data_IF_126844314379
#
_entry.id   IF_126844314379
#
_cell.length_a   1.000
_cell.length_b   1.000
_cell.length_c   1.000
_cell.angle_alpha   90.00
_cell.angle_beta   90.00
_cell.angle_gamma   90.00
#
_symmetry.space_group_name_H-M   'P 1'
#
loop_
_entity.id
_entity.type
_entity.pdbx_description
1 polymer ?
#
# COMPACT_ATOMS: atom_id res chain seq x y z
N UNK A 1 34.72 -14.57 9.69
CA UNK A 1 33.48 -14.02 9.50
C UNK A 1 32.97 -12.71 9.94
N UNK A 2 32.12 -12.03 8.57
CA UNK A 2 31.70 -10.92 8.59
C UNK A 2 30.86 -11.02 9.71
N UNK A 3 30.71 -10.05 9.84
CA UNK A 3 30.06 -9.38 11.53
C UNK A 3 28.63 -9.04 10.72
N UNK A 4 27.40 -9.91 11.43
CA UNK A 4 25.93 -9.57 10.86
C UNK A 4 25.47 -8.13 11.06
N UNK A 5 24.13 -7.57 10.46
CA UNK A 5 23.77 -6.77 11.09
C UNK A 5 23.62 -6.74 13.15
N UNK A 6 23.23 -7.84 13.30
CA UNK A 6 22.83 -8.44 14.58
C UNK A 6 23.62 -8.56 15.50
N UNK A 7 24.75 -8.72 15.06
CA UNK A 7 26.53 -8.66 15.84
C UNK A 7 26.51 -7.23 16.48
N UNK A 8 26.10 -5.89 15.79
CA UNK A 8 26.48 -4.82 15.80
C UNK A 8 25.10 -4.16 17.22
N UNK A 9 24.12 -4.64 16.66
CA UNK A 9 22.66 -4.20 17.35
C UNK A 9 22.33 -4.99 18.74
N UNK A 10 22.80 -6.11 18.68
CA UNK A 10 22.22 -7.32 19.62
C UNK A 10 23.29 -8.49 19.63
N UNK A 11 24.11 -8.27 20.13
CA UNK A 11 24.96 -8.82 19.98
C UNK A 11 25.21 -10.36 21.23
N UNK A 12 24.21 -10.44 22.37
CA UNK A 12 23.58 -11.30 23.40
C UNK A 12 23.04 -12.45 22.41
N UNK A 13 21.88 -11.79 21.31
CA UNK A 13 21.64 -12.73 20.70
C UNK A 13 22.22 -13.72 19.99
N UNK A 14 23.12 -12.74 18.83
CA UNK A 14 24.20 -13.18 17.98
C UNK A 14 24.98 -14.31 18.48
N UNK A 15 25.46 -14.14 19.76
CA UNK A 15 26.23 -14.94 20.58
C UNK A 15 25.12 -16.40 21.00
N UNK A 16 24.57 -15.98 21.41
CA UNK A 16 23.63 -17.01 21.30
C UNK A 16 23.33 -18.03 20.53
N UNK A 17 22.93 -17.09 19.44
CA UNK A 17 22.46 -17.82 17.91
C UNK A 17 23.84 -18.96 17.21
N UNK A 18 24.89 -18.23 17.57
CA UNK A 18 26.05 -18.41 17.81
C UNK A 18 26.86 -20.11 17.89
N UNK A 19 26.11 -19.94 19.15
CA UNK A 19 26.98 -20.84 20.10
C UNK A 19 25.93 -21.81 20.38
N UNK A 20 24.41 -21.63 20.56
CA UNK A 20 23.29 -22.58 20.91
C UNK A 20 23.45 -23.82 19.80
N UNK A 21 23.71 -25.19 20.80
CA UNK A 21 23.43 -26.53 20.07
C UNK A 21 21.90 -26.11 19.63
N UNK A 22 21.81 -26.76 18.43
CA UNK A 22 20.11 -26.63 17.63
C UNK A 22 20.61 -28.40 17.44
N UNK A 23 18.92 -28.42 17.83
CA UNK A 23 18.54 -29.69 17.20
C UNK A 23 18.74 -29.96 15.82
N UNK A 24 18.81 -31.01 15.19
CA UNK A 24 19.07 -31.28 13.71
C UNK A 24 17.42 -32.71 13.89
N UNK A 25 16.70 -32.02 13.10
CA UNK A 25 16.05 -30.89 12.21
C UNK A 25 15.96 -30.01 13.39
N UNK A 26 16.09 -28.28 12.63
CA UNK A 26 16.05 -27.26 13.34
C UNK A 26 14.46 -27.26 13.87
N UNK A 27 14.45 -26.94 15.16
CA UNK A 27 12.61 -26.37 15.47
C UNK A 27 12.95 -25.07 15.74
N UNK A 28 12.07 -24.40 14.38
CA UNK A 28 11.98 -22.81 14.33
C UNK A 28 11.40 -22.38 15.37
N UNK A 29 10.14 -23.17 15.69
CA UNK A 29 9.54 -22.69 17.00
C UNK A 29 9.72 -22.41 18.08
N UNK A 30 10.74 -23.23 18.70
CA UNK A 30 11.96 -23.34 19.66
C UNK A 30 12.80 -21.91 19.66
N UNK A 31 13.45 -21.27 18.17
CA UNK A 31 14.14 -20.38 17.87
C UNK A 31 13.45 -19.37 17.78
N UNK A 32 12.40 -18.90 17.47
CA UNK A 32 11.42 -18.33 17.73
C UNK A 32 11.15 -17.47 19.17
N UNK A 33 10.67 -18.88 19.60
CA UNK A 33 10.37 -18.64 21.12
C UNK A 33 11.63 -18.30 21.91
N UNK A 34 12.70 -18.51 21.56
CA UNK A 34 14.09 -18.36 22.20
C UNK A 34 14.37 -16.60 22.39
N UNK A 35 13.94 -16.55 20.37
CA UNK A 35 14.25 -14.58 20.14
C UNK A 35 13.19 -13.95 21.20
N UNK A 36 11.88 -14.78 21.13
CA UNK A 36 10.80 -13.41 21.68
C UNK A 36 11.15 -13.46 23.47
N UNK A 37 12.03 -14.43 23.94
CA UNK A 37 11.78 -14.67 25.91
C UNK A 37 12.86 -13.21 26.01
N UNK A 38 13.86 -13.47 24.60
CA UNK A 38 15.19 -12.78 25.23
C UNK A 38 14.26 -10.71 25.47
N UNK A 39 15.83 -10.08 26.16
CA UNK A 39 15.31 -8.52 25.98
C UNK A 39 16.27 -8.37 25.25
N UNK A 40 15.65 -7.49 23.79
CA UNK A 40 16.10 -7.27 22.94
C UNK A 40 16.49 -5.31 22.93
N UNK A 41 17.85 -5.06 23.31
CA UNK A 41 18.15 -3.67 22.98
C UNK A 41 16.89 -2.81 21.79
N UNK A 42 17.05 -1.28 22.13
CA UNK A 42 16.64 -0.90 21.25
C UNK A 42 16.80 -0.57 19.84
N UNK A 43 16.14 -0.66 19.02
CA UNK A 43 16.82 -0.62 17.47
C UNK A 43 17.84 0.33 17.33
N UNK A 44 18.85 0.68 16.89
CA UNK A 44 19.12 1.65 16.34
C UNK A 44 18.77 2.06 15.44
N UNK A 45 18.21 3.82 16.38
CA UNK A 45 17.23 4.69 15.71
C UNK A 45 17.15 4.78 14.30
N UNK A 46 16.18 4.16 14.14
CA UNK A 46 15.49 4.21 12.38
C UNK A 46 16.29 6.16 12.17
N UNK A 47 17.17 6.16 11.13
CA UNK A 47 17.75 7.07 10.87
C UNK A 47 17.00 8.20 10.71
N UNK A 48 16.63 9.38 11.07
CA UNK A 48 15.46 10.05 11.06
C UNK A 48 15.49 10.80 9.65
N UNK A 49 16.44 11.00 8.97
CA UNK A 49 16.67 11.15 7.12
C UNK A 49 15.82 10.25 6.20
N UNK A 50 15.70 9.09 6.98
CA UNK A 50 14.90 8.09 6.18
C UNK A 50 13.71 8.77 6.18
N UNK A 51 12.98 8.85 7.00
CA UNK A 51 11.87 9.11 7.45
C UNK A 51 11.55 10.28 6.65
N UNK A 52 12.23 11.20 6.73
CA UNK A 52 12.21 12.90 6.61
C UNK A 52 12.49 12.76 4.77
N UNK A 53 13.10 11.61 4.13
CA UNK A 53 13.32 11.81 2.87
C UNK A 53 11.27 11.06 2.60
N UNK A 54 10.98 9.79 2.97
CA UNK A 54 10.15 9.25 2.66
C UNK A 54 8.53 9.96 3.00
N UNK A 55 8.67 11.17 3.95
CA UNK A 55 7.99 11.97 3.93
C UNK A 55 7.64 13.15 3.01
N UNK A 56 9.27 14.14 2.85
CA UNK A 56 9.20 14.60 1.18
C UNK A 56 8.79 14.12 0.39
N UNK A 57 8.98 12.33 -0.02
CA UNK A 57 8.44 11.95 -0.93
C UNK A 57 7.01 12.02 -1.23
N UNK A 58 6.77 11.69 -0.01
CA UNK A 58 5.11 11.49 0.09
C UNK A 58 4.38 13.07 -0.67
N UNK A 59 5.30 13.97 0.22
CA UNK A 59 4.69 16.16 0.07
C UNK A 59 5.01 15.81 -1.55
N UNK A 60 5.48 15.40 -1.90
CA UNK A 60 5.70 15.97 -3.65
C UNK A 60 4.96 14.79 -4.72
N UNK A 61 4.21 13.73 -3.68
CA UNK A 61 3.53 12.54 -4.76
C UNK A 61 2.16 13.60 -4.31
N UNK A 62 1.84 13.81 -3.11
CA UNK A 62 0.87 14.55 -3.03
C UNK A 62 0.35 16.15 -3.82
N UNK A 63 1.43 16.71 -3.54
CA UNK A 63 1.28 17.80 -4.53
C UNK A 63 1.23 17.75 -5.68
N UNK A 64 2.19 17.07 -6.60
CA UNK A 64 1.85 16.42 -7.75
C UNK A 64 0.07 15.82 -8.31
N UNK A 65 -0.46 15.08 -7.14
CA UNK A 65 -1.58 14.44 -7.11
C UNK A 65 -2.53 15.59 -7.10
N UNK A 66 -2.32 16.70 -6.31
CA UNK A 66 -3.61 17.96 -6.18
C UNK A 66 -3.92 18.13 -7.30
N UNK A 67 -3.00 18.74 -8.08
CA UNK A 67 -3.82 19.31 -9.74
C UNK A 67 -4.39 18.24 -10.44
N UNK A 68 -4.16 17.26 -10.27
CA UNK A 68 -4.59 16.40 -10.89
C UNK A 68 -5.65 15.45 -10.46
N UNK A 69 -6.15 15.20 -9.12
CA UNK A 69 -7.34 15.18 -8.73
C UNK A 69 -7.94 16.28 -8.18
N UNK A 70 -7.88 16.95 -8.20
CA UNK A 70 -8.67 18.57 -7.86
C UNK A 70 -9.15 19.59 -9.02
N UNK A 71 -8.22 18.68 -10.30
CA UNK A 71 -8.60 19.47 -11.44
C UNK A 71 -9.65 20.58 -11.49
N UNK A 72 -11.10 19.66 -11.18
CA UNK A 72 -12.15 20.17 -11.57
C UNK A 72 -12.92 21.27 -10.61
N UNK A 73 -11.93 21.01 -9.12
CA UNK A 73 -12.30 21.80 -8.09
C UNK A 73 -11.80 22.84 -8.48
N UNK A 74 -10.31 22.98 -9.13
CA UNK A 74 -9.66 24.80 -9.30
C UNK A 74 -10.40 25.23 -10.45
N UNK A 75 -10.97 24.26 -11.32
CA UNK A 75 -11.60 24.47 -12.75
C UNK A 75 -12.69 25.45 -12.25
N UNK A 76 -14.04 24.88 -11.20
CA UNK A 76 -14.94 25.41 -10.54
C UNK A 76 -14.84 26.67 -10.28
N UNK A 77 -13.50 26.68 -8.97
CA UNK A 77 -12.76 28.28 -8.40
C UNK A 77 -12.63 29.37 -9.74
N UNK A 78 -12.01 28.86 -10.80
CA UNK A 78 -11.59 30.02 -11.81
C UNK A 78 -12.59 30.20 -12.83
N UNK A 79 -13.87 29.36 -12.88
CA UNK A 79 -14.84 29.60 -13.66
C UNK A 79 -16.09 30.38 -12.62
N UNK A 80 -15.70 30.55 -11.60
CA UNK A 80 -17.03 31.39 -10.33
C UNK A 80 -16.27 32.58 -10.22
N UNK A 81 -14.80 32.70 -10.15
CA UNK A 81 -14.04 33.83 -10.51
C UNK A 81 -14.20 34.68 -11.63
N UNK A 82 -14.38 33.64 -12.63
CA UNK A 82 -14.44 34.39 -14.09
C UNK A 82 -16.18 35.15 -14.59
N UNK A 83 -16.86 34.40 -13.75
CA UNK A 83 -17.81 35.07 -13.18
C UNK A 83 -18.58 36.64 -13.01
N UNK A 84 -17.11 36.29 -11.50
CA UNK A 84 -17.53 37.73 -10.86
C UNK A 84 -16.54 38.62 -11.39
N UNK A 85 -15.79 38.57 -12.52
CA UNK A 85 -14.88 39.31 -12.87
C UNK A 85 -15.39 40.57 -14.06
N UNK A 86 -15.17 41.82 -14.23
CA UNK A 86 -16.07 42.18 -15.32
C UNK A 86 -14.85 42.59 -16.03
N UNK A 87 -15.37 42.70 -17.76
CA UNK A 87 -15.10 42.94 -18.92
C UNK A 87 -13.75 41.93 -18.86
N UNK A 88 -12.61 42.50 -19.79
CA UNK A 88 -11.62 41.99 -19.92
C UNK A 88 -11.13 40.55 -19.12
N UNK A 89 -11.22 41.34 -17.76
CA UNK A 89 -10.39 40.95 -16.61
C UNK A 89 -11.49 39.20 -16.44
N UNK A 90 -12.24 38.46 -16.87
CA UNK A 90 -12.85 37.09 -16.96
C UNK A 90 -12.26 36.30 -17.48
N UNK A 91 -11.46 37.21 -18.91
CA UNK A 91 -10.66 36.07 -20.03
C UNK A 91 -9.72 34.68 -19.33
N UNK A 92 -8.62 35.58 -18.81
CA UNK A 92 -7.44 34.66 -17.76
C UNK A 92 -8.08 33.53 -16.82
N UNK A 93 -9.33 34.13 -16.26
CA UNK A 93 -10.00 33.25 -15.22
C UNK A 93 -10.63 31.71 -16.18
N UNK A 94 -11.39 31.94 -17.17
CA UNK A 94 -12.08 31.32 -18.38
C UNK A 94 -11.04 30.06 -18.66
N UNK A 95 -9.76 31.04 -19.54
CA UNK A 95 -8.98 30.10 -19.86
C UNK A 95 -8.21 29.15 -18.87
N UNK A 96 -7.84 29.58 -17.77
CA UNK A 96 -7.57 28.15 -16.69
C UNK A 96 -8.24 27.73 -16.43
N UNK A 97 -9.87 28.02 -16.05
CA UNK A 97 -10.79 26.94 -16.25
C UNK A 97 -10.82 26.07 -17.50
N UNK A 98 -11.08 26.55 -18.45
CA UNK A 98 -10.86 25.52 -19.44
C UNK A 98 -9.81 24.47 -19.38
N UNK A 99 -8.66 24.83 -19.41
CA UNK A 99 -7.09 23.85 -19.34
C UNK A 99 -7.83 23.23 -18.17
N UNK A 100 -7.98 23.68 -16.65
CA UNK A 100 -8.16 22.42 -15.82
C UNK A 100 -9.54 21.42 -16.23
N UNK A 101 -10.65 22.01 -16.67
CA UNK A 101 -11.80 20.99 -16.78
C UNK A 101 -11.20 20.16 -18.25
N UNK A 102 -10.42 20.49 -19.16
CA UNK A 102 -9.71 19.38 -20.20
C UNK A 102 -8.66 18.57 -19.45
N UNK A 103 -8.16 18.31 -18.12
CA UNK A 103 -7.27 17.86 -17.60
C UNK A 103 -8.51 16.94 -16.65
N UNK A 104 -9.41 17.76 -16.40
CA UNK A 104 -10.64 16.54 -15.51
C UNK A 104 -11.39 15.78 -16.25
N UNK A 105 -11.64 16.11 -17.69
CA UNK A 105 -12.12 15.02 -18.75
C UNK A 105 -11.32 14.02 -18.81
N UNK A 106 -10.39 14.31 -19.29
CA UNK A 106 -8.91 13.33 -19.67
C UNK A 106 -8.82 12.21 -18.26
N UNK A 107 -8.95 12.78 -17.15
CA UNK A 107 -8.88 12.04 -16.36
C UNK A 107 -10.05 10.98 -15.79
N UNK A 108 -11.52 11.53 -16.16
CA UNK A 108 -12.36 10.62 -16.00
C UNK A 108 -12.48 9.79 -17.41
N UNK A 109 -11.42 9.69 -18.61
CA UNK A 109 -11.73 8.75 -19.28
C UNK A 109 -10.63 7.82 -18.97
N UNK A 110 -9.42 8.00 -18.28
CA UNK A 110 -8.62 7.39 -17.77
C UNK A 110 -9.01 6.35 -16.82
N UNK A 111 -9.98 6.96 -16.13
CA UNK A 111 -10.26 6.67 -15.05
C UNK A 111 -11.35 5.49 -15.56
N UNK A 112 -12.39 5.31 -16.27
CA UNK A 112 -12.98 4.86 -17.27
C UNK A 112 -12.36 3.82 -17.81
N UNK A 113 -11.51 3.49 -18.16
CA UNK A 113 -10.84 2.44 -19.12
C UNK A 113 -10.12 2.12 -17.72
N UNK A 114 -9.57 2.26 -16.89
CA UNK A 114 -9.14 2.12 -15.83
C UNK A 114 -10.51 0.70 -15.31
N UNK A 115 -11.59 1.25 -14.66
CA UNK A 115 -12.53 0.72 -14.54
C UNK A 115 -13.12 -0.57 -15.26
N UNK A 116 -13.13 -0.13 -16.67
CA UNK A 116 -13.41 -0.97 -17.90
C UNK A 116 -12.53 -2.45 -17.61
N UNK A 117 -11.26 -2.40 -17.32
CA UNK A 117 -10.53 -3.36 -17.62
C UNK A 117 -10.40 -4.18 -16.27
N UNK A 118 -10.62 -3.49 -14.62
CA UNK A 118 -10.93 -4.40 -13.72
C UNK A 118 -12.06 -4.35 -13.26
N UNK A 119 -13.29 -3.90 -13.70
CA UNK A 119 -14.62 -3.91 -13.19
C UNK A 119 -14.88 -4.49 -11.66
N UNK A 120 -13.76 -3.63 -11.18
CA UNK A 120 -13.43 -3.41 -9.68
C UNK A 120 -14.02 -2.31 -9.05
N UNK A 121 -14.75 -1.89 -8.25
CA UNK A 121 -15.16 -0.65 -7.59
C UNK A 121 -13.36 -0.51 -6.83
N UNK A 122 -12.87 0.80 -6.78
CA UNK A 122 -11.92 1.28 -6.15
C UNK A 122 -12.53 2.88 -5.50
N UNK A 123 -12.17 2.61 -3.45
CA UNK A 123 -13.34 3.78 -3.23
C UNK A 123 -12.69 5.27 -3.57
N UNK A 124 -11.26 5.24 -4.00
CA UNK A 124 -10.31 6.46 -4.77
C UNK A 124 -10.87 6.56 -5.60
N UNK A 125 -11.72 5.86 -6.73
CA UNK A 125 -11.76 5.90 -8.17
C UNK A 125 -13.06 6.44 -7.63
N UNK A 126 -13.93 5.93 -6.47
CA UNK A 126 -15.36 6.41 -6.68
C UNK A 126 -15.39 8.19 -5.76
N UNK A 127 -14.72 8.10 -4.74
CA UNK A 127 -14.64 9.67 -4.30
C UNK A 127 -13.88 10.94 -5.68
N UNK A 128 -12.99 10.57 -6.25
CA UNK A 128 -12.55 11.37 -7.26
C UNK A 128 -13.79 11.57 -8.11
N UNK A 129 -14.44 10.39 -8.90
CA UNK A 129 -15.60 10.44 -9.49
C UNK A 129 -16.64 11.55 -9.34
N UNK A 130 -16.96 11.05 -8.11
CA UNK A 130 -18.21 11.69 -7.43
C UNK A 130 -17.78 13.07 -7.38
N UNK A 131 -16.27 13.47 -6.82
CA UNK A 131 -16.64 15.20 -6.56
C UNK A 131 -16.23 15.54 -7.81
N UNK A 132 -15.92 14.87 -8.68
CA UNK A 132 -15.38 15.62 -9.81
C UNK A 132 -16.37 16.17 -10.95
N UNK A 133 -17.74 14.75 -10.62
CA UNK A 133 -18.99 15.16 -11.44
C UNK A 133 -19.61 16.16 -10.80
N UNK A 134 -19.84 16.75 -9.60
CA UNK A 134 -20.53 17.46 -8.70
C UNK A 134 -19.78 18.69 -8.96
N UNK A 135 -18.45 19.10 -8.88
CA UNK A 135 -17.94 19.76 -8.97
C UNK A 135 -17.99 20.68 -10.67
N UNK A 136 -18.03 19.44 -11.61
CA UNK A 136 -18.45 19.87 -13.18
C UNK A 136 -19.39 20.50 -13.32
N UNK A 137 -20.36 19.57 -12.64
CA UNK A 137 -21.89 20.20 -12.97
C UNK A 137 -22.27 21.35 -12.15
N UNK A 138 -21.74 21.74 -11.12
CA UNK A 138 -21.82 23.24 -10.36
C UNK A 138 -21.29 24.23 -10.96
N UNK A 139 -20.18 23.71 -11.96
CA UNK A 139 -19.52 24.79 -12.43
C UNK A 139 -19.96 25.25 -13.93
N UNK A 140 -20.94 24.58 -14.47
CA UNK A 140 -21.59 24.41 -15.68
C UNK A 140 -22.90 25.42 -15.26
N UNK A 141 -23.36 24.63 -14.40
CA UNK A 141 -24.31 25.84 -13.45
C UNK A 141 -24.26 27.15 -13.58
N UNK A 142 -23.17 27.79 -13.03
CA UNK A 142 -22.58 29.29 -12.14
C UNK A 142 -21.98 29.37 -13.72
N UNK A 143 -21.65 28.76 -15.14
CA UNK A 143 -21.32 29.80 -15.92
C UNK A 143 -22.82 29.89 -17.47
N UNK A 144 -23.70 29.00 -16.93
CA UNK A 144 -24.77 28.82 -17.87
C UNK A 144 -25.15 30.28 -18.21
N UNK A 145 -25.22 30.87 -19.70
CA UNK A 145 -25.82 31.69 -20.07
C UNK A 145 -25.06 32.91 -20.12
N UNK A 146 -23.57 32.89 -19.39
CA UNK A 146 -22.41 33.94 -20.09
C UNK A 146 -21.81 33.58 -21.33
N UNK A 147 -21.99 34.68 -22.16
CA UNK A 147 -21.49 34.37 -23.81
C UNK A 147 -19.89 34.58 -23.45
N UNK A 148 -19.38 34.82 -22.53
CA UNK A 148 -17.97 35.33 -22.24
C UNK A 148 -17.06 34.13 -21.99
N UNK A 149 -17.62 32.90 -21.71
CA UNK A 149 -17.39 31.84 -21.33
C UNK A 149 -16.60 31.08 -22.98
N UNK A 150 -17.29 31.35 -23.57
CA UNK A 150 -17.37 30.53 -25.16
C UNK A 150 -17.73 29.26 -24.95
N UNK A 151 -18.20 28.51 -26.27
CA UNK A 151 -18.55 27.25 -26.32
C UNK A 151 -17.77 26.44 -25.80
N UNK A 152 -16.79 25.87 -25.90
CA UNK A 152 -15.51 25.26 -25.15
C UNK A 152 -15.78 25.13 -23.74
N UNK A 153 -15.90 26.06 -23.06
CA UNK A 153 -15.57 25.80 -21.97
C UNK A 153 -17.14 24.96 -20.95
N UNK A 154 -18.21 25.34 -21.63
CA UNK A 154 -19.17 24.80 -21.01
C UNK A 154 -19.23 22.74 -21.49
N UNK A 155 -18.96 22.97 -22.98
CA UNK A 155 -18.85 21.29 -23.10
C UNK A 155 -17.63 20.63 -22.58
N UNK A 156 -16.26 21.42 -22.14
CA UNK A 156 -15.40 20.30 -21.25
C UNK A 156 -15.96 20.26 -19.86
N UNK A 157 -16.84 21.01 -19.46
CA UNK A 157 -17.66 20.96 -17.98
C UNK A 157 -18.82 19.63 -18.03
N UNK A 158 -19.23 19.66 -18.84
CA UNK A 158 -20.11 18.95 -19.36
C UNK A 158 -19.55 17.55 -19.72
N UNK A 159 -18.60 17.12 -20.40
CA UNK A 159 -17.67 16.04 -20.73
C UNK A 159 -17.16 15.36 -19.27
N UNK A 160 -16.57 16.32 -19.02
CA UNK A 160 -16.03 15.83 -17.44
C UNK A 160 -17.24 15.52 -16.34
N UNK A 161 -18.32 16.16 -16.20
CA UNK A 161 -19.48 15.81 -15.13
C UNK A 161 -19.83 14.34 -16.09
N UNK A 162 -20.29 14.38 -17.41
CA UNK A 162 -21.00 13.02 -18.25
C UNK A 162 -20.18 11.67 -17.66
N UNK A 163 -18.67 11.64 -18.09
CA UNK A 163 -18.16 11.16 -17.86
C UNK A 163 -17.45 10.54 -16.40
N UNK A 164 -17.29 11.41 -15.28
CA UNK A 164 -16.83 10.99 -13.99
C UNK A 164 -18.64 10.72 -13.22
N UNK A 165 -19.74 10.72 -14.15
CA UNK A 165 -20.90 10.29 -13.11
C UNK A 165 -20.88 9.25 -13.75
N UNK A 166 -20.51 8.96 -15.04
CA UNK A 166 -20.32 7.51 -15.83
C UNK A 166 -19.94 6.46 -14.64
N UNK A 167 -18.54 6.63 -14.36
CA UNK A 167 -17.84 6.15 -13.94
C UNK A 167 -17.96 5.92 -12.23
N UNK A 168 -18.40 7.14 -12.02
CA UNK A 168 -19.61 6.81 -10.39
C UNK A 168 -20.21 5.75 -10.00
N UNK A 169 -21.37 5.97 -10.93
CA UNK A 169 -22.47 4.96 -11.17
C UNK A 169 -21.68 3.74 -11.39
N UNK A 170 -20.89 3.27 -12.68
CA UNK A 170 -20.59 2.21 -12.97
C UNK A 170 -19.85 1.65 -11.90
N UNK A 171 -18.74 2.13 -11.03
CA UNK A 171 -18.30 2.22 -9.62
C UNK A 171 -19.21 1.89 -8.43
N UNK A 172 -20.48 2.12 -8.39
CA UNK A 172 -21.14 1.74 -7.44
C UNK A 172 -21.99 0.46 -8.17
N UNK A 173 -22.03 -0.04 -8.62
CA UNK A 173 -22.89 -1.48 -8.70
C UNK A 173 -21.75 -2.28 -8.90
N UNK A 174 -20.32 -2.04 -9.68
CA UNK A 174 -19.03 -3.17 -9.22
C UNK A 174 -18.99 -3.77 -8.37
N UNK A 175 -18.61 -4.71 -8.18
CA UNK A 175 -18.19 -5.34 -6.66
C UNK A 175 -16.91 -4.55 -6.80
N UNK A 176 -16.98 -4.84 -4.81
CA UNK A 176 -16.05 -3.92 -3.99
C UNK A 176 -14.56 -4.11 -4.61
N UNK A 177 -13.50 -3.50 -5.05
CA UNK A 177 -12.03 -4.71 -4.92
C UNK A 177 -11.66 -5.23 -3.54
N UNK A 178 -11.99 -6.67 -4.26
CA UNK A 178 -11.60 -7.48 -2.78
C UNK A 178 -10.68 -7.21 -2.37
N UNK A 179 -10.64 -6.44 -1.07
CA UNK A 179 -9.48 -6.31 -0.40
C UNK A 179 -9.44 -7.80 -0.81
N UNK A 180 -8.07 -8.22 -0.79
CA UNK A 180 -7.08 -9.31 -0.61
C UNK A 180 -7.30 -9.70 0.72
N UNK A 181 -8.06 -10.48 0.76
CA UNK A 181 -8.35 -11.06 2.32
C UNK A 181 -6.49 -11.21 2.65
N UNK A 182 -6.09 -10.50 3.94
CA UNK A 182 -5.38 -10.36 4.66
C UNK A 182 -6.22 -10.57 5.72
N UNK A 183 -6.60 -11.81 6.03
CA UNK A 183 -6.96 -11.99 7.59
C UNK A 183 -5.72 -11.74 7.73
N UNK A 184 -5.46 -10.76 8.64
CA UNK A 184 -4.44 -10.25 9.74
C UNK A 184 -4.54 -12.46 10.18
N UNK A 185 -3.11 -12.48 11.04
CA UNK A 185 -2.94 -13.55 11.51
C UNK A 185 -3.56 -13.19 12.84
N UNK A 186 -3.80 -14.43 13.32
CA UNK A 186 -4.33 -14.10 15.01
C UNK A 186 -3.18 -13.90 15.36
N UNK A 187 -2.99 -12.67 16.21
CA UNK A 187 -1.85 -11.85 16.71
C UNK A 187 -1.32 -12.81 17.91
N UNK A 188 -0.31 -13.54 17.46
CA UNK A 188 0.86 -14.08 18.47
C UNK A 188 2.43 -13.21 18.57
N UNK A 189 2.76 -13.57 19.51
CA UNK A 189 3.64 -12.69 20.04
C UNK A 189 3.46 -11.29 21.08
N UNK A 190 4.42 -10.32 20.58
CA UNK A 190 4.21 -9.23 21.52
C UNK A 190 3.35 -8.31 21.17
N UNK A 191 2.78 -7.36 22.50
CA UNK A 191 1.81 -6.27 22.00
C UNK A 191 2.32 -5.17 21.47
N UNK A 192 3.66 -4.50 22.18
CA UNK A 192 3.72 -3.39 21.74
C UNK A 192 4.03 -3.54 20.04
N UNK A 193 4.25 -2.52 19.30
CA UNK A 193 4.77 -2.32 17.71
C UNK A 193 6.73 -2.44 17.81
N UNK A 194 6.55 -1.69 18.79
CA UNK A 194 8.47 -1.79 18.83
C UNK A 194 9.13 -2.72 19.67
N UNK A 195 8.21 -3.73 20.29
CA UNK A 195 8.97 -4.58 20.46
C UNK A 195 8.29 -5.91 19.19
N UNK A 196 7.61 -6.09 18.35
CA UNK A 196 7.56 -6.76 17.34
C UNK A 196 8.67 -6.20 16.16
N UNK A 197 8.89 -4.84 16.09
CA UNK A 197 9.55 -4.45 15.46
C UNK A 197 11.51 -5.04 15.27
N UNK A 198 12.02 -4.98 16.86
CA UNK A 198 12.68 -5.66 17.56
C UNK A 198 13.22 -7.20 17.33
N UNK A 199 11.67 -7.45 17.13
CA UNK A 199 11.61 -9.19 17.49
C UNK A 199 12.00 -10.04 15.81
N UNK A 200 11.57 -8.75 14.99
CA UNK A 200 11.30 -9.66 13.77
C UNK A 200 12.85 -8.79 12.84
N UNK A 201 13.86 -7.76 13.56
CA UNK A 201 15.11 -8.07 13.07
C UNK A 201 15.73 -8.78 13.52
N UNK A 202 15.55 -9.07 15.07
CA UNK A 202 16.45 -9.91 15.77
C UNK A 202 16.27 -11.39 15.18
N UNK A 203 14.68 -11.70 14.31
CA UNK A 203 14.49 -13.10 13.79
C UNK A 203 15.44 -12.92 12.37
N UNK A 204 15.38 -12.36 11.64
CA UNK A 204 16.49 -12.20 10.49
C UNK A 204 17.55 -12.13 11.03
N UNK A 205 18.42 -11.64 11.66
CA UNK A 205 19.45 -11.90 11.77
C UNK A 205 20.10 -13.13 12.36
N UNK A 206 19.58 -13.54 13.19
CA UNK A 206 19.11 -15.34 13.84
C UNK A 206 19.19 -16.19 12.42
N UNK A 207 18.19 -15.88 11.20
CA UNK A 207 17.85 -16.77 10.62
C UNK A 207 19.66 -16.54 9.32
N UNK A 208 20.18 -15.64 9.54
CA UNK A 208 21.59 -15.76 8.58
C UNK A 208 22.32 -16.05 9.31
N UNK A 209 22.24 -15.94 10.51
CA UNK A 209 23.55 -16.51 11.38
C UNK A 209 23.10 -18.42 11.11
N UNK A 210 21.84 -19.25 11.33
CA UNK A 210 21.46 -19.98 11.66
C UNK A 210 21.88 -20.92 9.79
N UNK A 211 21.42 -20.36 8.65
CA UNK A 211 21.70 -20.45 7.24
C UNK A 211 23.47 -20.20 7.57
N UNK A 212 24.07 -19.46 7.72
CA UNK A 212 25.60 -19.38 7.88
C UNK A 212 26.60 -20.52 8.31
N UNK A 213 25.64 -21.27 9.54
CA UNK A 213 26.21 -22.30 10.22
C UNK A 213 26.05 -23.41 9.58
N UNK A 214 25.18 -23.24 8.33
CA UNK A 214 25.26 -24.82 7.40
C UNK A 214 24.13 -25.67 8.61
N UNK A 215 23.33 -25.27 9.19
CA UNK A 215 22.31 -25.49 10.10
C UNK A 215 21.08 -25.85 9.45
N UNK A 216 20.70 -25.62 8.27
CA UNK A 216 19.22 -25.26 7.55
C UNK A 216 19.73 -24.60 6.32
N UNK A 217 19.48 -25.75 5.21
CA UNK A 217 19.50 -25.56 3.77
C UNK A 217 18.07 -24.72 3.19
N UNK A 218 18.65 -23.43 2.50
CA UNK A 218 17.12 -22.97 2.39
C UNK A 218 17.76 -21.19 1.60
N UNK A 219 17.10 -21.75 0.43
CA UNK A 219 17.13 -20.81 -0.60
C UNK A 219 17.37 -19.44 -0.38
N UNK A 220 17.25 -18.29 -1.01
CA UNK A 220 17.28 -17.17 -1.20
C UNK A 220 15.82 -16.79 -1.28
N UNK A 221 14.71 -17.23 -2.05
CA UNK A 221 13.10 -16.99 -1.70
C UNK A 221 12.69 -17.23 -0.66
N UNK A 222 12.87 -18.85 -0.10
CA UNK A 222 12.37 -19.07 1.20
C UNK A 222 12.97 -18.27 2.39
N UNK A 223 14.38 -18.15 2.37
CA UNK A 223 14.80 -17.12 3.51
C UNK A 223 13.90 -15.82 3.21
N UNK A 224 13.36 -15.13 1.89
CA UNK A 224 13.02 -13.94 2.08
C UNK A 224 11.25 -14.41 2.48
N UNK A 225 10.82 -15.34 2.20
CA UNK A 225 9.32 -16.04 3.11
C UNK A 225 9.76 -16.00 4.71
N UNK A 226 10.44 -16.92 5.17
CA UNK A 226 10.59 -17.09 6.36
C UNK A 226 10.84 -15.80 7.07
N UNK A 227 11.30 -14.45 6.39
CA UNK A 227 11.34 -13.37 6.95
C UNK A 227 10.25 -12.82 7.04
N UNK A 228 9.49 -12.65 6.21
CA UNK A 228 7.90 -12.24 6.06
C UNK A 228 6.87 -12.64 6.92
N UNK A 229 7.04 -13.98 7.19
CA UNK A 229 6.41 -15.16 8.12
C UNK A 229 5.88 -14.31 9.34
N UNK A 230 4.47 -13.97 9.43
CA UNK A 230 4.26 -13.28 10.67
C UNK A 230 4.89 -13.80 12.36
N UNK A 231 4.92 -12.99 13.46
CA UNK A 231 6.07 -13.16 14.47
C UNK A 231 4.94 -14.53 15.29
N UNK A 232 5.53 -15.38 15.88
CA UNK A 232 4.73 -16.64 16.52
C UNK A 232 4.41 -17.93 15.77
N UNK A 233 4.68 -17.59 14.40
CA UNK A 233 4.44 -18.87 13.37
C UNK A 233 4.88 -19.83 12.84
N UNK A 234 6.67 -19.70 13.34
CA UNK A 234 7.69 -20.35 12.91
C UNK A 234 7.44 -21.69 13.35
N UNK A 235 6.88 -21.97 14.47
CA UNK A 235 6.17 -23.45 15.01
C UNK A 235 5.55 -24.06 14.16
N UNK A 236 4.55 -23.47 12.68
CA UNK A 236 4.47 -24.24 11.89
C UNK A 236 5.10 -24.61 11.00
N UNK A 237 6.67 -24.86 10.76
CA UNK A 237 7.54 -25.67 10.04
C UNK A 237 8.10 -26.54 10.67
N UNK A 238 7.53 -26.95 11.94
CA UNK A 238 7.89 -28.26 12.66
C UNK A 238 7.64 -29.29 12.78
N UNK A 239 8.36 -30.20 12.27
CA UNK A 239 7.31 -31.55 12.34
C UNK A 239 7.08 -31.84 10.54
N UNK A 240 7.16 -31.25 10.03
CA UNK A 240 6.50 -30.90 8.33
C UNK A 240 7.82 -31.61 7.15
N UNK A 241 7.05 -32.11 6.34
CA UNK A 241 8.23 -32.79 5.49
C UNK A 241 8.30 -31.68 4.97
N UNK A 242 9.51 -31.79 3.94
CA UNK A 242 10.35 -30.31 2.98
C UNK A 242 9.41 -30.06 1.86
N UNK A 243 8.35 -30.50 1.35
CA UNK A 243 7.50 -30.79 0.23
C UNK A 243 5.84 -29.45 1.26
N UNK A 244 5.86 -30.10 2.08
CA UNK A 244 4.79 -29.17 3.21
C UNK A 244 5.78 -27.92 3.91
N UNK A 245 6.54 -27.88 3.85
CA UNK A 245 7.47 -26.71 4.47
C UNK A 245 7.60 -25.43 3.44
N UNK A 246 7.64 -26.09 1.97
CA UNK A 246 8.03 -24.73 0.96
C UNK A 246 6.57 -24.36 0.67
N UNK A 247 5.44 -25.35 0.54
CA UNK A 247 4.34 -25.12 0.66
C UNK A 247 3.67 -24.08 1.59
N UNK A 248 3.77 -24.43 2.64
CA UNK A 248 3.66 -23.27 3.81
C UNK A 248 4.18 -22.08 3.75
N UNK A 249 5.36 -22.31 3.17
CA UNK A 249 6.22 -20.57 3.03
C UNK A 249 5.44 -19.89 1.97
N UNK A 250 5.19 -20.70 0.73
CA UNK A 250 4.44 -19.76 -0.39
C UNK A 250 3.38 -19.75 -0.06
N UNK A 251 2.40 -20.21 0.37
CA UNK A 251 0.49 -19.79 1.00
C UNK A 251 1.34 -18.52 1.97
N UNK A 252 1.90 -18.70 2.58
CA UNK A 252 1.95 -18.03 3.53
C UNK A 252 2.81 -16.34 3.00
N UNK A 253 3.38 -16.28 2.32
CA UNK A 253 3.49 -15.01 1.49
C UNK A 253 2.72 -14.30 0.32
N UNK A 254 1.48 -15.44 0.04
CA UNK A 254 0.81 -15.03 -0.92
C UNK A 254 -0.45 -14.35 0.10
N UNK A 255 -0.82 -15.03 1.03
CA UNK A 255 -1.61 -14.44 1.97
C UNK A 255 -2.17 -15.36 3.52
N UNK A 256 -2.41 -14.58 3.96
CA UNK A 256 -2.54 -15.35 5.76
C UNK A 256 -4.08 -16.35 5.08
N UNK A 257 -4.12 -17.20 5.52
CA UNK A 257 -4.84 -18.55 5.39
C UNK A 257 -5.14 -19.71 6.58
N UNK A 258 -5.50 -20.18 7.46
CA UNK A 258 -5.50 -21.19 8.40
C UNK A 258 -5.70 -22.41 8.07
N UNK A 259 -4.49 -23.27 8.18
CA UNK A 259 -4.82 -24.88 7.47
C UNK A 259 -5.79 -25.32 8.46
N UNK A 260 -6.25 -25.86 7.82
CA UNK A 260 -7.30 -26.76 8.41
C UNK A 260 -7.36 -28.26 8.07
N UNK A 261 -7.82 -29.23 8.41
CA UNK A 261 -7.68 -30.81 8.23
C UNK A 261 -7.88 -30.88 6.56
N UNK A 262 -9.51 -29.75 5.50
CA UNK A 262 -9.02 -29.82 4.32
C UNK A 262 -8.16 -29.53 3.24
N UNK A 263 -7.29 -28.84 4.08
CA UNK A 263 -6.14 -28.12 3.53
C UNK A 263 -5.12 -29.25 2.86
N UNK A 264 -5.03 -30.29 3.33
CA UNK A 264 -4.04 -31.14 3.09
C UNK A 264 -3.98 -31.97 2.15
N UNK A 265 -5.65 -32.41 1.28
CA UNK A 265 -6.32 -32.82 -0.30
C UNK A 265 -5.88 -31.77 -1.15
N UNK A 266 -5.82 -30.01 -1.08
CA UNK A 266 -5.36 -29.63 -2.06
C UNK A 266 -4.12 -30.11 -2.74
N UNK A 267 -4.17 -30.41 -4.34
CA UNK A 267 -3.11 -30.97 -5.29
C UNK A 267 -1.82 -29.84 -5.45
#
# INVERSE_FOLDING_TARGET
>A
MARTELDEWAPDVAEWARTEDFPRPVRWGEVEAAILARKLPRLPEEVWWVTAIGAVGWIVVVLMALPTFGAAVIGLVLAVMGTMSDGVAAEPWYVGARFFFFIAAGLGVSLFVDWWQSRRRAVLQLGASALTAVASGAAFAAVQGDPRAGVWLPLLMLAAAVVSGVVFVLGLISTPEGRPKKRKPPRRGPRSSARRDRARRAREGVLEILVRRELVDVDQDDQTRLREMPLGYWSELDGVDEAEWRRILELRHVGWRDFDASDRYLP
#
